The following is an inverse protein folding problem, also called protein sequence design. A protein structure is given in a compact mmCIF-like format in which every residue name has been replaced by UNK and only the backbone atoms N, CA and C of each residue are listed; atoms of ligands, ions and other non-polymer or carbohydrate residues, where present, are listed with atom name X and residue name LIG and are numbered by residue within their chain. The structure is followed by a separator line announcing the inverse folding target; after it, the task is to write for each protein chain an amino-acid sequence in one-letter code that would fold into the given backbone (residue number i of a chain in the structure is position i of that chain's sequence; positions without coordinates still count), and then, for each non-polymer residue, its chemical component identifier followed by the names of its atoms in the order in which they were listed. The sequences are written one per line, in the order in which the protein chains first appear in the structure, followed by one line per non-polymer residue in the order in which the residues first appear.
data_IF_897906790644
#
_entry.id   IF_897906790644
#
_cell.length_a   1.000
_cell.length_b   1.000
_cell.length_c   1.000
_cell.angle_alpha   90.00
_cell.angle_beta   90.00
_cell.angle_gamma   90.00
#
_symmetry.space_group_name_H-M   'P 1'
#
loop_
_entity.id
_entity.type
_entity.pdbx_description
1 polymer ?
#
# COMPACT_ATOMS: atom_id res chain seq x y z
N UNK A 1 -11.39 -7.63 -3.72
CA UNK A 1 -11.36 -7.63 -2.38
C UNK A 1 -10.40 -6.58 -2.43
N UNK A 2 -10.92 -5.54 -1.88
CA UNK A 2 -10.26 -4.86 -1.17
C UNK A 2 -9.37 -4.11 -0.14
N UNK A 3 -10.26 -4.75 0.60
CA UNK A 3 -9.84 -5.03 2.45
C UNK A 3 -8.51 -6.02 2.36
N UNK A 4 -7.09 -5.69 3.19
CA UNK A 4 -6.53 -6.85 3.12
C UNK A 4 -6.01 -7.36 4.84
N UNK A 5 -6.65 -8.64 4.99
CA UNK A 5 -6.08 -9.48 6.31
C UNK A 5 -5.30 -10.19 6.26
N UNK A 6 -4.15 -10.60 7.08
CA UNK A 6 -2.74 -11.25 7.05
C UNK A 6 -2.27 -11.13 8.41
N UNK A 7 -3.11 -12.03 8.80
CA UNK A 7 -2.60 -12.85 10.68
C UNK A 7 -1.84 -13.54 10.68
N UNK A 8 -1.60 -14.27 9.40
CA UNK A 8 -0.08 -15.08 9.76
C UNK A 8 1.37 -14.15 9.43
N UNK A 9 0.80 -12.89 8.91
CA UNK A 9 2.08 -11.77 9.63
C UNK A 9 2.17 -11.36 10.54
N UNK A 10 1.11 -11.37 11.01
CA UNK A 10 1.27 -10.76 12.49
C UNK A 10 0.37 -9.22 12.44
N UNK A 11 -0.22 -8.81 11.39
CA UNK A 11 -1.07 -7.93 10.95
C UNK A 11 -2.62 -8.30 11.15
N UNK A 12 -3.45 -8.31 11.57
CA UNK A 12 -4.64 -8.31 11.68
C UNK A 12 -5.45 -7.78 10.43
N UNK A 13 -5.29 -6.75 10.05
CA UNK A 13 -5.46 -6.10 9.02
C UNK A 13 -4.66 -4.88 8.64
N UNK A 14 -4.17 -4.90 7.52
CA UNK A 14 -3.08 -4.11 6.34
C UNK A 14 -4.08 -2.72 6.51
N UNK A 15 -3.92 -1.35 6.74
CA UNK A 15 -5.11 -0.23 6.79
C UNK A 15 -4.93 0.05 5.08
N UNK A 16 -3.80 0.33 4.82
CA UNK A 16 -4.20 0.70 2.94
C UNK A 16 -2.95 -0.22 2.03
N UNK A 17 -3.39 -1.14 1.53
CA UNK A 17 -2.30 -2.40 0.93
C UNK A 17 -2.42 -1.78 -0.89
N UNK A 18 -1.03 -0.85 -1.04
CA UNK A 18 -1.00 -0.81 -2.77
C UNK A 18 -0.84 -1.66 -3.62
N UNK A 19 -0.38 -3.13 -3.22
CA UNK A 19 0.20 -4.01 -3.94
C UNK A 19 -0.87 -4.72 -4.19
N UNK A 20 -2.23 -4.38 -3.52
CA UNK A 20 -3.46 -5.01 -4.11
C UNK A 20 -4.23 -4.51 -4.93
N UNK A 21 -3.95 -3.16 -4.59
CA UNK A 21 -4.52 -2.18 -5.69
C UNK A 21 -4.07 -2.58 -6.91
N UNK A 22 -2.38 -2.71 -7.00
CA UNK A 22 -1.91 -3.12 -8.31
C UNK A 22 -2.68 -4.17 -9.06
N UNK A 23 -2.73 -5.09 -8.43
CA UNK A 23 -3.38 -6.22 -8.71
C UNK A 23 -4.56 -6.28 -9.18
N UNK A 24 -5.84 -5.16 -8.43
CA UNK A 24 -7.17 -4.62 -8.57
C UNK A 24 -7.31 -4.16 -9.75
N UNK A 25 -6.12 -2.92 -9.97
CA UNK A 25 -6.62 -2.04 -10.69
C UNK A 25 -6.98 -2.80 -12.47
N UNK A 26 -6.07 -3.60 -12.99
CA UNK A 26 -6.24 -4.34 -14.45
C UNK A 26 -7.59 -4.56 -14.45
N UNK A 27 -8.19 -5.41 -13.07
CA UNK A 27 -9.55 -6.10 -13.27
C UNK A 27 -11.26 -5.24 -13.07
N UNK A 28 -10.96 -4.02 -12.13
CA UNK A 28 -12.16 -3.13 -12.23
C UNK A 28 -12.06 -2.26 -13.94
N UNK A 29 -10.72 -1.61 -13.97
CA UNK A 29 -10.55 -1.17 -15.51
C UNK A 29 -10.79 -1.39 -16.53
N UNK A 30 -10.92 -2.71 -16.78
CA UNK A 30 -11.87 -3.87 -17.89
C UNK A 30 -12.82 -3.53 -17.87
N UNK A 31 -13.68 -3.71 -16.30
CA UNK A 31 -15.21 -3.62 -16.01
C UNK A 31 -15.91 -2.17 -16.18
N UNK A 32 -14.97 -0.91 -15.74
CA UNK A 32 -15.59 0.15 -15.84
C UNK A 32 -15.50 0.80 -17.32
N UNK A 33 -14.41 0.33 -17.98
CA UNK A 33 -13.99 1.27 -19.43
C UNK A 33 -13.30 2.23 -18.94
N UNK A 34 -11.99 2.38 -17.93
CA UNK A 34 -11.81 3.66 -17.34
C UNK A 34 -10.16 2.84 -17.10
N UNK A 35 -9.08 3.62 -17.44
CA UNK A 35 -7.84 3.18 -17.41
C UNK A 35 -7.55 3.84 -15.64
N UNK A 36 -8.11 4.95 -15.52
CA UNK A 36 -7.81 5.92 -14.13
C UNK A 36 -8.88 5.40 -13.24
N UNK A 37 -8.21 5.23 -12.03
CA UNK A 37 -9.54 4.56 -10.98
C UNK A 37 -9.48 5.16 -9.82
N UNK A 38 -10.22 6.12 -9.08
CA UNK A 38 -9.91 6.09 -7.33
C UNK A 38 -10.64 5.53 -6.57
N UNK A 39 -9.57 5.07 -5.33
CA UNK A 39 -9.72 3.16 -5.03
C UNK A 39 -9.86 4.14 -3.25
N UNK A 40 -10.79 3.41 -2.51
CA UNK A 40 -10.91 3.33 -1.27
C UNK A 40 -10.88 1.81 -0.61
N UNK A 41 -9.82 2.01 0.49
CA UNK A 41 -9.70 0.83 1.51
C UNK A 41 -10.31 1.18 2.18
N UNK A 42 -11.83 0.31 3.00
CA UNK A 42 -12.41 0.84 3.76
C UNK A 42 -12.11 -0.14 5.10
N UNK A 43 -10.67 0.00 5.46
CA UNK A 43 -10.32 -0.51 6.58
C UNK A 43 -10.53 0.56 7.87
N UNK A 44 -10.31 0.06 9.31
CA UNK A 44 -10.50 0.98 10.26
C UNK A 44 -9.71 2.32 10.12
N UNK A 45 -8.68 2.47 9.57
CA UNK A 45 -8.31 3.78 9.54
C UNK A 45 -8.73 4.13 8.41
N UNK A 46 -8.95 3.92 7.21
CA UNK A 46 -9.33 4.15 5.58
C UNK A 46 -8.22 4.83 5.09
N UNK A 47 -7.85 4.91 3.66
CA UNK A 47 -7.03 5.13 2.76
C UNK A 47 -8.11 5.62 1.15
N UNK A 48 -7.55 6.84 1.01
CA UNK A 48 -7.68 6.75 -0.73
C UNK A 48 -6.54 6.51 -1.68
N UNK A 49 -6.68 5.76 -2.87
CA UNK A 49 -5.60 5.84 -3.07
C UNK A 49 -5.74 5.95 -4.94
N UNK A 50 -5.02 7.01 -5.65
CA UNK A 50 -5.51 6.43 -7.13
C UNK A 50 -4.27 5.84 -7.86
N UNK A 51 -4.98 5.28 -8.94
CA UNK A 51 -4.66 3.83 -9.64
C UNK A 51 -4.55 4.29 -10.70
N UNK A 52 -3.95 4.13 -11.70
CA UNK A 52 -3.93 4.49 -12.90
C UNK A 52 -3.10 2.97 -13.94
N UNK A 53 -4.15 2.29 -14.47
CA UNK A 53 -3.20 1.23 -15.63
C UNK A 53 -2.66 2.31 -16.95
N UNK A 54 -1.16 2.03 -16.79
CA UNK A 54 -0.66 2.66 -18.34
C UNK A 54 0.50 1.04 -18.54
N UNK A 55 -0.57 0.52 -19.77
CA UNK A 55 -0.03 -0.51 -20.21
C UNK A 55 -0.05 -1.88 -19.79
N UNK A 56 0.72 -2.41 -19.48
CA UNK A 56 1.39 -3.80 -18.58
C UNK A 56 1.64 -3.06 -17.09
N UNK A 57 1.64 -1.79 -16.26
CA UNK A 57 2.14 -1.55 -15.43
C UNK A 57 0.57 -0.69 -14.92
N UNK A 58 0.59 -0.73 -13.36
CA UNK A 58 -0.55 0.21 -12.80
C UNK A 58 0.75 1.18 -12.25
N UNK A 59 0.25 2.91 -11.69
CA UNK A 59 0.63 3.40 -11.05
C UNK A 59 -0.21 3.93 -10.02
N UNK A 60 0.25 3.70 -8.61
CA UNK A 60 -0.39 3.95 -7.31
C UNK A 60 -0.04 5.08 -6.25
N UNK A 61 -0.61 5.79 -6.25
CA UNK A 61 -0.39 7.78 -5.51
C UNK A 61 -1.44 7.04 -4.64
N UNK A 62 -1.04 7.99 -3.56
CA UNK A 62 -1.85 8.65 -2.13
C UNK A 62 -1.32 9.38 -1.26
N UNK A 63 -1.75 10.15 -0.48
CA UNK A 63 -1.51 11.80 0.14
C UNK A 63 -0.63 10.31 1.50
N UNK A 64 0.64 10.92 1.50
CA UNK A 64 1.38 10.58 3.11
C UNK A 64 1.41 12.10 3.81
N UNK A 65 1.88 11.70 5.51
CA UNK A 65 1.66 12.73 6.62
C UNK A 65 3.36 12.17 7.07
N UNK A 66 4.43 13.22 7.31
CA UNK A 66 5.60 12.63 8.15
C UNK A 66 5.11 12.75 9.57
N UNK A 67 4.76 11.83 10.31
CA UNK A 67 4.58 11.41 11.51
C UNK A 67 5.94 11.78 12.48
N UNK A 68 7.11 11.16 12.26
CA UNK A 68 8.30 11.36 12.83
C UNK A 68 9.55 11.87 12.24
N UNK A 69 10.56 12.67 12.64
CA UNK A 69 11.78 12.20 12.27
C UNK A 69 12.73 11.66 13.24
N UNK A 70 13.60 10.96 13.57
CA UNK A 70 14.41 11.08 14.38
C UNK A 70 15.84 10.60 14.03
N UNK A 71 16.76 10.58 14.93
CA UNK A 71 18.17 9.59 15.05
C UNK A 71 17.79 8.40 16.04
N UNK A 72 18.14 7.29 14.66
CA UNK A 72 18.56 6.01 16.04
C UNK A 72 20.00 6.09 15.85
N UNK A 73 20.23 5.81 17.33
CA UNK A 73 22.10 4.97 17.69
C UNK A 73 21.54 3.66 18.00
N UNK A 74 22.42 2.93 17.82
CA UNK A 74 22.71 1.28 18.53
C UNK A 74 24.36 1.05 19.60
N UNK A 75 24.14 1.25 20.65
CA UNK A 75 25.32 1.01 21.34
C UNK A 75 25.70 -0.07 20.80
N UNK A 76 27.30 -0.54 21.00
CA UNK A 76 28.76 -1.30 20.85
C UNK A 76 28.38 -1.79 19.11
N UNK A 77 28.36 -1.25 18.38
CA UNK A 77 28.46 -2.12 16.89
C UNK A 77 29.24 -2.86 16.07
N UNK A 78 30.64 -2.73 17.29
CA UNK A 78 31.43 -3.70 16.89
C UNK A 78 31.27 -5.61 17.22
N UNK A 79 30.14 -5.89 17.18
CA UNK A 79 29.72 -7.21 17.40
C UNK A 79 29.28 -7.90 16.09
N UNK A 80 28.58 -7.03 15.05
CA UNK A 80 28.02 -7.16 13.98
C UNK A 80 29.64 -7.20 12.55
N UNK A 81 30.61 -7.26 13.00
CA UNK A 81 31.79 -7.52 11.69
C UNK A 81 31.59 -9.04 11.67
N UNK A 82 30.86 -9.26 10.51
CA UNK A 82 30.64 -10.84 9.85
C UNK A 82 32.38 -11.03 9.93
#
# INVERSE_FOLDING_TARGET
MSRYFVPGAGIPEDPVTGSIHATLTPYWAARLERSRLTAYQASARGGWLDCELTGSRVMVAGAAVTFMKAEISLPGVERFRA
#
